data_IF_569524520898
#
_entry.id   IF_569524520898
#
_cell.length_a   1.000
_cell.length_b   1.000
_cell.length_c   1.000
_cell.angle_alpha   90.00
_cell.angle_beta   90.00
_cell.angle_gamma   90.00
#
_symmetry.space_group_name_H-M   'P 1'
#
loop_
_entity.id
_entity.type
_entity.pdbx_description
1 polymer ?
#
# COMPACT_ATOMS: atom_id res chain seq x y z
N UNK A 1 14.61 4.40 5.37
CA UNK A 1 15.54 3.34 6.06
C UNK A 1 15.13 2.33 4.63
N UNK A 2 13.91 1.21 4.09
CA UNK A 2 13.83 0.76 4.06
C UNK A 2 14.40 1.15 2.20
N UNK A 3 14.07 2.48 1.57
CA UNK A 3 14.31 3.00 0.24
C UNK A 3 15.67 3.18 -0.26
N UNK A 4 16.46 3.44 1.50
CA UNK A 4 18.00 3.52 1.51
C UNK A 4 18.39 2.42 0.94
N UNK A 5 18.30 1.26 1.69
CA UNK A 5 18.87 -0.07 1.47
C UNK A 5 18.35 -0.76 0.24
N UNK A 6 16.90 -0.41 -0.67
CA UNK A 6 16.90 -0.85 -1.85
C UNK A 6 17.65 0.25 -2.84
N UNK A 7 17.79 1.23 -2.33
CA UNK A 7 18.63 2.20 -3.32
C UNK A 7 20.00 1.35 -3.24
N UNK A 8 21.11 0.90 -1.99
CA UNK A 8 22.68 0.79 -1.81
C UNK A 8 21.96 -0.94 -2.64
N UNK A 9 21.11 -1.45 -2.42
CA UNK A 9 20.97 -2.82 -3.62
C UNK A 9 20.85 -3.10 -4.91
N UNK A 10 20.53 -1.44 -5.46
CA UNK A 10 20.19 -1.25 -6.61
C UNK A 10 21.51 -1.38 -7.63
N UNK A 11 22.85 -0.49 -6.45
CA UNK A 11 24.11 -0.40 -6.76
C UNK A 11 25.11 -1.14 -6.70
N UNK A 12 24.74 -2.04 -6.26
CA UNK A 12 25.89 -3.52 -5.86
C UNK A 12 25.21 -4.79 -6.24
N UNK A 13 25.78 -5.27 -7.30
CA UNK A 13 25.44 -6.71 -8.06
C UNK A 13 25.75 -7.99 -7.06
N UNK A 14 26.48 -8.10 -6.04
CA UNK A 14 26.74 -8.97 -5.26
C UNK A 14 25.79 -9.04 -4.13
N UNK A 15 25.19 -8.22 -3.63
CA UNK A 15 23.50 -7.99 -3.54
C UNK A 15 22.30 -8.34 -3.81
N UNK A 16 22.13 -8.42 -5.25
CA UNK A 16 21.34 -8.98 -5.87
C UNK A 16 20.92 -10.76 -5.32
N UNK A 17 21.95 -11.37 -5.05
CA UNK A 17 21.33 -12.75 -4.05
C UNK A 17 20.70 -12.74 -2.82
N UNK A 18 19.97 -13.04 -3.08
CA UNK A 18 18.65 -12.70 -1.77
C UNK A 18 19.54 -13.51 -0.52
N UNK A 19 19.86 -14.73 -0.75
CA UNK A 19 20.75 -15.46 0.31
C UNK A 19 21.94 -14.86 0.80
N UNK A 20 22.88 -14.14 0.18
CA UNK A 20 23.77 -13.53 0.40
C UNK A 20 23.42 -11.89 1.32
N UNK A 21 22.36 -11.64 0.54
CA UNK A 21 21.72 -10.42 1.15
C UNK A 21 21.11 -10.62 2.59
N UNK A 22 20.52 -11.49 2.91
CA UNK A 22 20.02 -11.70 4.45
C UNK A 22 20.73 -12.49 5.12
N UNK A 23 22.34 -12.73 4.98
CA UNK A 23 23.09 -13.34 5.57
C UNK A 23 23.96 -11.73 6.51
N UNK A 24 23.78 -10.30 5.18
CA UNK A 24 24.88 -8.95 5.90
C UNK A 24 23.47 -9.08 6.56
N UNK A 25 24.12 -7.71 7.51
CA UNK A 25 23.22 -6.74 8.52
C UNK A 25 22.34 -6.15 7.40
N UNK A 26 22.46 -5.84 6.59
CA UNK A 26 20.99 -4.82 5.69
C UNK A 26 20.11 -5.53 5.46
N UNK A 27 20.05 -6.99 5.18
CA UNK A 27 18.96 -7.93 5.08
C UNK A 27 18.00 -8.06 6.15
N UNK A 28 18.86 -7.97 7.43
CA UNK A 28 17.61 -8.15 8.84
C UNK A 28 17.08 -7.04 8.76
N UNK A 29 17.80 -5.59 8.51
CA UNK A 29 16.60 -4.65 8.72
C UNK A 29 15.80 -4.52 7.51
N UNK A 30 15.83 -4.79 6.42
CA UNK A 30 15.05 -4.82 5.09
C UNK A 30 13.73 -6.00 5.70
N UNK A 31 14.40 -7.39 5.95
CA UNK A 31 13.31 -8.11 6.63
C UNK A 31 12.46 -7.66 7.76
N UNK A 32 13.22 -6.77 8.63
CA UNK A 32 12.09 -6.47 10.02
C UNK A 32 11.09 -5.38 9.39
N UNK A 33 11.82 -4.49 8.49
CA UNK A 33 10.85 -3.53 7.87
C UNK A 33 9.63 -3.81 7.06
N UNK A 34 9.86 -5.10 6.32
CA UNK A 34 8.75 -5.81 5.74
C UNK A 34 8.18 -6.45 6.93
N UNK A 35 8.27 -6.96 7.79
CA UNK A 35 7.12 -7.40 8.49
C UNK A 35 6.32 -6.74 8.99
N UNK A 36 6.98 -5.05 9.43
CA UNK A 36 6.26 -3.98 10.06
C UNK A 36 5.61 -3.97 8.63
N UNK A 37 5.79 -3.30 7.44
CA UNK A 37 4.81 -3.13 6.53
C UNK A 37 3.77 -4.27 5.90
N UNK A 38 3.63 -4.90 5.88
CA UNK A 38 2.77 -6.51 5.72
C UNK A 38 1.89 -6.59 6.91
N UNK A 39 2.41 -5.62 7.93
CA UNK A 39 1.67 -5.82 9.40
C UNK A 39 0.77 -5.15 9.24
N UNK A 40 0.68 -3.72 8.79
CA UNK A 40 0.21 -2.61 8.72
C UNK A 40 -0.68 -2.98 7.33
N UNK A 41 -0.61 -3.73 6.59
CA UNK A 41 -1.60 -3.76 5.30
C UNK A 41 -2.51 -5.15 5.94
N UNK A 42 -1.80 -5.84 6.28
CA UNK A 42 -3.03 -7.07 6.61
C UNK A 42 -4.35 -6.43 8.15
N UNK A 43 -3.22 -5.70 9.09
CA UNK A 43 -3.99 -5.14 9.69
C UNK A 43 -5.27 -4.58 9.27
N UNK A 44 -5.03 -3.70 8.30
CA UNK A 44 -6.12 -2.76 7.18
C UNK A 44 -7.06 -3.65 6.59
N UNK A 45 -6.59 -4.56 5.69
CA UNK A 45 -7.32 -5.44 4.73
C UNK A 45 -8.43 -6.56 5.94
N UNK A 46 -8.03 -7.13 7.15
CA UNK A 46 -8.59 -7.65 7.98
C UNK A 46 -9.85 -6.42 8.81
N UNK A 47 -9.66 -5.38 9.01
CA UNK A 47 -10.10 -4.68 9.42
C UNK A 47 -11.49 -4.20 7.96
N UNK A 48 -10.98 -3.60 7.26
CA UNK A 48 -12.00 -4.06 6.21
C UNK A 48 -13.34 -5.02 5.62
N UNK A 49 -12.10 -6.45 5.75
CA UNK A 49 -13.11 -7.05 5.64
C UNK A 49 -14.45 -7.60 6.50
N UNK A 50 -14.32 -7.34 7.99
CA UNK A 50 -15.19 -6.79 8.56
C UNK A 50 -16.55 -6.18 8.53
N UNK A 51 -15.97 -4.81 8.47
CA UNK A 51 -16.82 -3.87 7.97
C UNK A 51 -17.91 -4.08 6.77
N UNK A 52 -16.68 -4.36 5.42
CA UNK A 52 -17.71 -5.24 4.41
C UNK A 52 -18.65 -6.63 4.42
N UNK A 53 -18.32 -6.95 5.80
CA UNK A 53 -19.04 -8.36 6.04
C UNK A 53 -20.25 -8.09 6.51
N UNK A 54 -20.20 -6.98 7.43
CA UNK A 54 -21.07 -6.19 8.17
C UNK A 54 -21.73 -5.74 7.55
N UNK A 55 -21.73 -4.69 6.70
CA UNK A 55 -22.06 -3.65 5.64
C UNK A 55 -23.22 -4.64 4.52
N UNK A 56 -22.30 -5.82 3.69
CA UNK A 56 -23.31 -6.74 2.69
C UNK A 56 -24.46 -7.61 3.57
N UNK A 57 -24.52 -7.58 4.67
CA UNK A 57 -26.03 -7.87 5.33
C UNK A 57 -27.06 -7.33 5.56
N UNK A 58 -26.84 -5.88 5.62
CA UNK A 58 -27.76 -4.60 5.79
C UNK A 58 -28.41 -4.46 4.30
N UNK A 59 -27.85 -4.26 3.32
CA UNK A 59 -28.20 -3.85 1.90
C UNK A 59 -28.24 -4.77 0.90
N UNK A 60 -29.46 -5.25 1.03
CA UNK A 60 -30.59 -6.24 0.10
C UNK A 60 -30.99 -5.15 -0.69
N UNK A 61 -31.38 -3.80 -0.91
CA UNK A 61 -32.33 -2.94 -1.16
C UNK A 61 -31.38 -1.63 -2.02
N UNK A 62 -30.06 -1.81 -2.54
CA UNK A 62 -30.20 -0.81 -3.59
C UNK A 62 -30.31 -1.08 -5.08
N UNK A 63 -31.20 -0.27 -6.07
CA UNK A 63 -31.78 -0.31 -7.43
C UNK A 63 -30.47 -1.00 -8.12
N UNK A 64 -31.14 -1.20 -9.09
CA UNK A 64 -30.24 -2.04 -10.23
C UNK A 64 -29.98 -0.78 -11.07
N UNK A 65 -28.61 -0.53 -11.25
CA UNK A 65 -28.45 0.71 -12.46
C UNK A 65 -27.25 1.74 -11.92
N UNK A 66 -27.21 2.20 -10.11
CA UNK A 66 -26.10 3.02 -9.83
C UNK A 66 -24.72 2.58 -9.32
N UNK A 67 -24.15 2.91 -10.62
CA UNK A 67 -22.45 2.39 -10.35
C UNK A 67 -22.09 3.16 -8.74
N UNK A 68 -22.06 2.03 -7.78
CA UNK A 68 -21.86 2.56 -6.17
C UNK A 68 -19.96 2.77 -6.81
N UNK A 69 -20.09 3.74 -6.24
CA UNK A 69 -18.57 4.05 -5.79
C UNK A 69 -18.11 3.49 -4.83
N UNK A 70 -17.33 2.36 -4.77
CA UNK A 70 -16.50 2.02 -3.98
C UNK A 70 -14.93 2.43 -3.30
N UNK A 71 -14.59 2.24 -2.03
CA UNK A 71 -13.00 2.60 -2.14
C UNK A 71 -12.08 1.01 -2.59
N UNK A 72 -11.01 1.83 -3.06
CA UNK A 72 -10.40 0.83 -3.68
C UNK A 72 -9.77 -0.48 -2.94
N UNK A 73 -10.07 -0.54 -1.26
CA UNK A 73 -9.97 -2.02 -1.21
C UNK A 73 -11.56 -2.95 -1.22
N UNK A 74 -12.27 -2.10 -1.15
CA UNK A 74 -13.92 -2.61 -1.11
C UNK A 74 -13.76 -3.17 -2.04
N UNK A 75 -13.72 -2.71 -2.97
CA UNK A 75 -13.61 -2.64 -4.76
C UNK A 75 -13.12 -4.14 -5.01
N UNK A 76 -11.74 -4.93 -4.60
CA UNK A 76 -10.71 -5.43 -5.09
C UNK A 76 -11.66 -6.42 -3.69
N UNK A 77 -12.15 -6.23 -2.61
CA UNK A 77 -13.00 -7.39 -1.82
C UNK A 77 -14.22 -8.10 -2.40
N UNK A 78 -14.91 -7.01 -3.42
CA UNK A 78 -15.91 -7.20 -4.06
C UNK A 78 -15.66 -7.98 -4.74
N UNK A 79 -14.57 -7.74 -6.03
CA UNK A 79 -14.15 -8.53 -7.21
C UNK A 79 -13.92 -10.49 -6.90
N UNK A 80 -12.64 -10.20 -5.54
CA UNK A 80 -12.78 -11.45 -5.07
C UNK A 80 -13.81 -12.33 -4.36
N UNK A 81 -14.77 -11.52 -4.36
CA UNK A 81 -15.93 -12.07 -3.69
C UNK A 81 -17.05 -12.88 -5.01
N UNK A 82 -17.07 -11.99 -6.38
CA UNK A 82 -17.67 -12.45 -7.87
C UNK A 82 -16.95 -13.12 -8.09
N UNK A 83 -15.96 -14.07 -8.07
CA UNK A 83 -15.18 -15.39 -8.43
C UNK A 83 -13.94 -14.52 -9.31
N UNK A 84 -13.59 -13.44 -9.26
CA UNK A 84 -12.37 -13.07 -9.99
C UNK A 84 -11.12 -13.52 -9.29
N UNK A 85 -10.16 -14.31 -9.89
CA UNK A 85 -9.19 -14.43 -9.37
C UNK A 85 -8.01 -14.20 -8.81
N UNK A 86 -8.51 -13.61 -7.41
CA UNK A 86 -7.48 -12.43 -6.61
C UNK A 86 -7.62 -13.53 -5.04
N UNK A 87 -5.96 -13.80 -5.19
CA UNK A 87 -5.78 -14.54 -4.10
C UNK A 87 -5.61 -13.12 -2.90
N UNK A 88 -5.96 -13.94 -1.50
CA UNK A 88 -5.17 -12.74 -0.51
C UNK A 88 -3.88 -12.29 -0.61
N UNK A 89 -2.98 -12.76 -1.10
CA UNK A 89 -1.56 -12.82 -1.39
C UNK A 89 -1.51 -11.21 -2.52
N UNK A 90 -2.29 -11.51 -3.62
CA UNK A 90 -2.41 -10.53 -4.62
C UNK A 90 -3.28 -9.57 -3.50
N UNK A 91 -4.11 -9.56 -3.14
CA UNK A 91 -5.00 -8.24 -2.80
C UNK A 91 -3.71 -7.44 -1.41
N UNK A 92 -3.21 -8.52 -1.05
CA UNK A 92 -2.08 -7.87 -0.12
C UNK A 92 -1.25 -7.04 -0.93
N UNK A 93 -0.77 -7.34 -2.01
CA UNK A 93 0.57 -7.07 -2.69
C UNK A 93 0.51 -5.24 -3.49
N UNK A 94 -0.95 -5.46 -4.01
CA UNK A 94 -1.77 -3.93 -4.28
C UNK A 94 -1.94 -2.82 -3.20
N UNK A 95 -2.55 -3.48 -1.93
CA UNK A 95 -2.71 -2.72 -0.87
C UNK A 95 -1.38 -1.93 -0.61
N UNK A 96 -0.10 -2.98 0.08
CA UNK A 96 1.11 -2.58 -0.18
C UNK A 96 1.77 -1.94 -1.28
N UNK A 97 1.43 -1.71 -2.53
CA UNK A 97 1.73 -0.75 -3.44
C UNK A 97 0.80 0.49 -3.73
N UNK A 98 -0.36 0.44 -2.93
CA UNK A 98 -1.03 1.70 -2.75
C UNK A 98 -0.89 2.49 -1.97
N UNK A 99 -0.75 1.89 -0.80
CA UNK A 99 -0.07 2.40 0.57
C UNK A 99 1.06 3.08 0.05
N UNK A 100 2.31 2.46 -0.05
CA UNK A 100 3.25 2.96 -0.41
C UNK A 100 3.74 4.20 -1.39
N UNK A 101 3.13 3.56 -2.25
CA UNK A 101 3.14 4.82 -3.71
C UNK A 101 1.97 6.01 -3.29
N UNK A 102 1.04 5.83 -2.73
CA UNK A 102 0.13 7.19 -2.56
C UNK A 102 0.51 7.70 -1.25
N UNK A 103 1.30 7.83 -0.07
CA UNK A 103 1.52 8.46 1.00
C UNK A 103 2.70 9.29 0.57
N UNK A 104 3.74 8.37 0.33
CA UNK A 104 5.21 8.95 0.03
C UNK A 104 5.36 10.32 -0.72
N UNK A 105 4.90 9.74 -1.97
CA UNK A 105 4.84 10.51 -3.33
C UNK A 105 3.60 12.00 -2.74
N UNK A 106 3.03 11.85 -2.90
CA UNK A 106 2.22 13.14 -2.19
C UNK A 106 2.61 14.18 -0.82
N UNK A 107 3.23 13.23 0.41
CA UNK A 107 3.85 14.29 1.01
C UNK A 107 4.81 14.68 1.18
N UNK A 108 5.76 13.99 -0.61
CA UNK A 108 7.08 14.62 -1.08
C UNK A 108 6.39 16.26 -1.78
N UNK A 109 5.01 15.86 -2.55
CA UNK A 109 4.18 16.94 -3.44
C UNK A 109 4.20 18.01 -2.59
N UNK A 110 3.62 17.53 -1.48
CA UNK A 110 2.63 18.73 -0.15
C UNK A 110 3.90 19.34 -0.19
N UNK A 111 4.48 18.67 1.08
CA UNK A 111 6.18 19.61 1.55
C UNK A 111 7.20 20.31 0.31
N UNK A 112 7.31 19.88 -0.94
CA UNK A 112 7.47 21.07 -1.82
C UNK A 112 6.50 22.44 -1.89
N UNK A 113 5.83 22.25 -2.56
CA UNK A 113 4.44 22.96 -2.62
C UNK A 113 4.67 23.62 -1.65
N UNK A 114 4.45 23.51 -0.14
CA UNK A 114 4.64 24.40 0.94
C UNK A 114 5.94 25.54 1.58
N UNK A 115 6.96 24.58 1.06
CA UNK A 115 8.63 25.15 0.70
C UNK A 115 8.11 26.14 -0.65
N UNK A 116 7.97 26.38 -1.73
CA UNK A 116 7.93 26.97 -2.91
C UNK A 116 7.19 28.11 -2.18
N UNK A 117 5.86 28.11 -1.68
CA UNK A 117 5.07 28.95 -1.35
C UNK A 117 5.31 29.89 -0.19
N UNK A 118 6.32 29.66 1.24
CA UNK A 118 6.98 29.94 2.01
C UNK A 118 8.42 31.19 1.14
N UNK A 119 8.65 30.15 -0.23
CA UNK A 119 9.63 30.98 -0.47
C UNK A 119 9.49 31.77 -1.14
N UNK A 120 8.26 31.96 -1.94
CA UNK A 120 8.11 33.08 -2.71
C UNK A 120 6.72 33.60 -2.39
N UNK A 121 6.71 34.84 -1.27
CA UNK A 121 5.45 35.23 -0.74
C UNK A 121 4.83 35.97 -1.71
N UNK A 122 5.00 36.46 -2.43
CA UNK A 122 4.82 37.39 -3.47
C UNK A 122 3.37 36.42 -4.23
N UNK A 123 3.48 35.43 -4.56
CA UNK A 123 2.77 34.06 -5.27
C UNK A 123 1.66 33.75 -4.09
N UNK A 124 2.13 34.33 -3.05
CA UNK A 124 0.20 33.72 -2.04
C UNK A 124 -0.46 35.29 -2.48
#
# INVERSE_FOLDING_TARGET
MISSIAQDRQKKLWQQWDWLFRLVGDGKEHDRCLKILHGVSLTTIRERRRLYAASSKSDNSAPEGTKERLPFLDLLLKYSAEGVDLSDEDIREEVDTFMFEGHDTTATAVNMTLYLLGSHPQVL
#
